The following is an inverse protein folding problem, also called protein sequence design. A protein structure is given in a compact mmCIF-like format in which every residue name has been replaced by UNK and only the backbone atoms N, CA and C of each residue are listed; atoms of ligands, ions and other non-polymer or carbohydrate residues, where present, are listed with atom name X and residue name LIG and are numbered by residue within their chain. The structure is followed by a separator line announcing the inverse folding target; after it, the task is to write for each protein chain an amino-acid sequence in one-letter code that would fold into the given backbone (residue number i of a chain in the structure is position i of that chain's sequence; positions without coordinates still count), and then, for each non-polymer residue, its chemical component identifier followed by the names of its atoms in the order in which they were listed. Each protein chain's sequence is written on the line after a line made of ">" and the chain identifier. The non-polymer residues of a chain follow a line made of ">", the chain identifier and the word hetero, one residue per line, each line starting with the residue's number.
data_IF_755031786252
#
_entry.id   IF_755031786252
#
_cell.length_a   1.000
_cell.length_b   1.000
_cell.length_c   1.000
_cell.angle_alpha   90.00
_cell.angle_beta   90.00
_cell.angle_gamma   90.00
#
_symmetry.space_group_name_H-M   'P 1'
#
loop_
_entity.id
_entity.type
_entity.pdbx_description
1 polymer ?
#
# COMPACT_ATOMS: atom_id res chain seq x y z
N UNK A 1 -1.69 13.78 -20.66
CA UNK A 1 -2.12 12.48 -19.81
C UNK A 1 -3.29 12.10 -19.21
N UNK A 2 -4.22 10.59 -19.03
CA UNK A 2 -5.34 10.62 -18.73
C UNK A 2 -5.13 10.34 -17.36
N UNK A 3 -5.64 10.81 -16.35
CA UNK A 3 -5.87 10.99 -15.08
C UNK A 3 -6.77 9.82 -14.63
N UNK A 4 -7.88 9.06 -14.97
CA UNK A 4 -8.52 8.08 -14.72
C UNK A 4 -7.39 6.85 -14.87
N UNK A 5 -6.14 6.88 -15.46
CA UNK A 5 -5.90 5.34 -16.26
C UNK A 5 -4.89 5.35 -15.41
N UNK A 6 -4.09 6.66 -14.95
CA UNK A 6 -3.05 6.87 -13.98
C UNK A 6 -3.66 6.74 -12.51
N UNK A 7 -4.88 7.31 -12.11
CA UNK A 7 -5.28 6.61 -10.70
C UNK A 7 -5.49 4.98 -10.81
N UNK A 8 -6.34 4.21 -12.19
CA UNK A 8 -6.20 2.91 -11.51
C UNK A 8 -5.39 2.22 -11.77
N UNK A 9 -4.03 2.66 -12.06
CA UNK A 9 -2.97 1.85 -12.83
C UNK A 9 -2.00 2.28 -11.13
N UNK A 10 -1.65 3.42 -10.54
CA UNK A 10 -1.80 3.72 -8.65
C UNK A 10 -2.85 2.35 -8.16
N UNK A 11 -4.02 2.34 -8.20
CA UNK A 11 -4.89 1.43 -7.68
C UNK A 11 -4.20 -0.10 -7.47
N UNK A 12 -3.97 -0.37 -8.99
CA UNK A 12 -3.77 -1.75 -8.93
C UNK A 12 -2.00 -2.14 -7.97
N UNK A 13 -1.43 -1.17 -9.17
CA UNK A 13 0.22 -1.41 -8.26
C UNK A 13 0.31 -1.46 -6.63
N UNK A 14 -0.32 -0.42 -6.74
CA UNK A 14 -0.42 -0.75 -4.71
C UNK A 14 -0.81 -1.80 -3.87
N UNK A 15 -2.10 -2.03 -4.76
CA UNK A 15 -2.49 -3.43 -3.90
C UNK A 15 -1.65 -4.55 -4.62
N UNK A 16 -0.90 -4.86 -5.59
CA UNK A 16 -0.27 -5.79 -5.92
C UNK A 16 1.39 -5.77 -5.07
N UNK A 17 1.89 -4.64 -4.81
CA UNK A 17 2.84 -4.25 -3.80
C UNK A 17 2.49 -4.65 -2.39
N UNK A 18 1.04 -4.12 -2.12
CA UNK A 18 0.74 -4.51 -0.60
C UNK A 18 0.65 -5.56 -0.26
N UNK A 19 0.03 -6.60 -1.25
CA UNK A 19 -0.33 -7.98 -1.57
C UNK A 19 1.18 -8.77 -1.40
N UNK A 20 1.97 -8.66 -2.30
CA UNK A 20 3.02 -9.31 -2.25
C UNK A 20 3.97 -9.17 -0.94
N UNK A 21 3.91 -7.94 -0.21
CA UNK A 21 4.53 -7.71 0.72
C UNK A 21 4.00 -8.58 1.91
N UNK A 22 3.01 -8.73 1.77
CA UNK A 22 2.28 -8.81 2.94
C UNK A 22 2.05 -10.32 2.80
N UNK A 23 2.58 -11.30 2.17
CA UNK A 23 2.71 -12.66 1.60
C UNK A 23 4.43 -12.76 1.60
N UNK A 24 4.96 -12.08 1.57
CA UNK A 24 6.87 -12.09 2.17
C UNK A 24 7.13 -12.21 3.87
N UNK A 25 6.00 -11.17 4.58
CA UNK A 25 5.66 -11.08 5.72
C UNK A 25 5.40 -11.93 6.57
N UNK A 26 4.72 -12.41 5.99
CA UNK A 26 3.56 -14.31 6.70
C UNK A 26 4.49 -15.33 7.20
N UNK A 27 5.87 -15.03 6.66
CA UNK A 27 6.99 -16.13 6.86
C UNK A 27 7.77 -15.94 8.32
N UNK A 28 7.28 -14.63 9.03
CA UNK A 28 7.98 -13.79 10.11
C UNK A 28 6.50 -13.77 10.87
N UNK A 29 5.28 -13.00 10.65
CA UNK A 29 4.16 -12.62 11.01
C UNK A 29 3.00 -13.83 10.71
N UNK A 30 2.47 -13.46 11.92
CA UNK A 30 0.72 -13.65 12.09
C UNK A 30 0.28 -13.04 10.76
N UNK A 31 -0.79 -13.10 10.07
CA UNK A 31 -1.46 -12.78 8.57
C UNK A 31 -1.91 -11.50 8.86
N UNK A 32 -2.72 -10.94 10.05
CA UNK A 32 -2.98 -9.56 10.32
C UNK A 32 -2.17 -8.74 10.66
N UNK A 33 -0.73 -9.10 11.44
CA UNK A 33 0.57 -8.11 11.57
C UNK A 33 1.18 -8.06 10.25
N UNK A 34 0.95 -9.29 9.49
CA UNK A 34 1.57 -9.06 8.29
C UNK A 34 1.44 -8.15 7.23
N UNK A 35 0.00 -8.15 7.45
CA UNK A 35 -0.75 -6.96 6.38
C UNK A 35 -0.37 -5.68 6.89
N UNK A 36 -0.57 -5.21 8.69
CA UNK A 36 -0.72 -4.01 9.13
C UNK A 36 0.83 -3.42 8.41
N UNK A 37 2.04 -4.42 8.83
CA UNK A 37 3.18 -4.14 8.61
C UNK A 37 3.35 -3.92 7.14
N UNK A 38 3.04 -4.50 6.23
CA UNK A 38 3.43 -4.30 4.87
C UNK A 38 2.72 -3.00 4.57
N UNK A 39 1.58 -2.80 4.66
CA UNK A 39 0.73 -1.43 4.82
C UNK A 39 1.95 0.08 5.26
N UNK A 40 2.22 -1.00 6.44
CA UNK A 40 2.81 0.76 6.85
C UNK A 40 4.49 0.48 6.56
N UNK A 41 5.02 -0.11 6.67
CA UNK A 41 6.37 -0.27 5.06
C UNK A 41 5.99 0.80 3.56
N UNK A 42 5.18 0.06 3.41
CA UNK A 42 4.65 0.61 2.08
C UNK A 42 4.48 2.33 1.55
N UNK A 43 3.87 2.20 3.17
CA UNK A 43 3.25 3.82 3.36
C UNK A 43 4.29 4.81 3.81
N UNK A 44 5.18 4.26 4.36
CA UNK A 44 6.66 5.08 4.79
C UNK A 44 7.54 5.52 3.50
N UNK A 45 7.46 4.08 2.49
CA UNK A 45 8.60 4.37 1.44
C UNK A 45 7.68 5.53 0.27
N UNK A 46 6.47 5.24 0.60
CA UNK A 46 5.46 6.04 -0.70
C UNK A 46 5.12 7.29 -0.28
N UNK A 47 5.67 7.28 1.02
CA UNK A 47 4.87 9.01 1.67
C UNK A 47 6.65 9.89 1.88
N UNK A 48 7.55 8.78 2.45
CA UNK A 48 9.11 9.37 2.31
C UNK A 48 9.56 10.02 1.11
N UNK A 49 9.19 8.91 0.39
CA UNK A 49 10.04 9.05 -1.13
C UNK A 49 9.53 10.69 -2.10
N UNK A 50 8.52 10.87 -1.87
CA UNK A 50 8.07 12.36 -2.60
C UNK A 50 8.70 13.58 -1.62
N UNK A 51 8.70 13.24 -0.38
CA UNK A 51 9.05 13.97 0.68
C UNK A 51 10.61 14.53 0.42
N UNK A 52 11.67 13.34 0.12
CA UNK A 52 12.52 12.69 -0.05
C UNK A 52 13.27 13.98 -1.20
N UNK A 53 12.73 13.24 -2.38
CA UNK A 53 13.08 13.60 -3.40
C UNK A 53 12.09 14.33 -4.57
N UNK A 54 10.67 15.11 -4.48
CA UNK A 54 10.60 15.79 -5.46
C UNK A 54 11.18 17.35 -4.72
N UNK A 55 10.88 18.39 -5.64
CA UNK A 55 10.32 19.69 -5.67
C UNK A 55 9.39 19.64 -5.01
N UNK A 56 9.93 20.96 -3.91
CA UNK A 56 9.05 21.46 -2.88
C UNK A 56 7.65 21.54 -3.28
N UNK A 57 7.00 22.09 -4.80
CA UNK A 57 5.39 22.02 -4.89
C UNK A 57 4.86 21.06 -5.28
N UNK A 58 5.76 20.06 -5.24
CA UNK A 58 5.32 18.92 -6.04
C UNK A 58 5.20 17.27 -4.76
N UNK A 59 5.38 17.72 -3.79
CA UNK A 59 5.90 16.57 -2.51
C UNK A 59 4.49 15.80 -1.98
N UNK A 60 3.33 16.66 -2.25
CA UNK A 60 2.12 16.80 -1.67
C UNK A 60 1.57 15.84 -2.88
N UNK A 61 0.87 16.12 -3.45
CA UNK A 61 0.26 16.07 -5.11
C UNK A 61 0.48 14.18 -4.61
N UNK A 62 2.31 14.61 -5.00
CA UNK A 62 2.52 12.75 -5.29
C UNK A 62 2.58 12.06 -3.97
N UNK A 63 2.15 12.32 -2.89
CA UNK A 63 2.27 11.71 -1.65
C UNK A 63 1.06 11.55 -1.85
N UNK A 64 -0.09 11.86 -1.81
CA UNK A 64 -1.73 11.88 -2.08
C UNK A 64 -1.45 10.87 -3.30
N UNK A 65 -1.55 10.93 -4.27
CA UNK A 65 -0.86 10.38 -5.08
C UNK A 65 -0.57 8.38 -4.81
N UNK A 66 0.04 8.32 -4.24
CA UNK A 66 0.06 6.89 -3.95
C UNK A 66 -0.34 6.80 -2.25
N UNK A 67 -0.81 7.76 -1.47
CA UNK A 67 -1.06 7.31 -0.26
C UNK A 67 -2.84 7.16 -0.69
N UNK A 68 -3.43 7.75 -1.10
CA UNK A 68 -5.11 7.36 -1.65
C UNK A 68 -5.02 5.86 -1.98
N UNK A 69 -4.34 5.76 -2.65
CA UNK A 69 -4.72 3.99 -3.46
C UNK A 69 -4.57 2.85 -2.18
N UNK A 70 -3.27 3.74 -1.22
CA UNK A 70 -2.68 2.47 -0.28
C UNK A 70 -3.77 1.94 1.00
N UNK A 71 -4.23 3.85 0.96
CA UNK A 71 -5.77 3.70 2.17
C UNK A 71 -6.95 2.93 1.42
N UNK A 72 -7.27 3.14 0.30
CA UNK A 72 -8.33 2.50 -0.67
C UNK A 72 -8.32 0.60 -0.17
N UNK A 73 -6.94 0.22 -0.24
CA UNK A 73 -6.18 -1.39 -0.42
C UNK A 73 -6.62 -1.77 0.80
N UNK A 74 -6.07 -1.24 2.24
CA UNK A 74 -6.16 -2.12 3.35
C UNK A 74 -7.38 -2.31 3.81
N UNK A 75 -8.89 -2.01 3.49
CA UNK A 75 -9.82 -2.42 4.29
C UNK A 75 -9.73 -4.23 3.65
N UNK A 76 -9.55 -4.45 2.42
CA UNK A 76 -9.83 -5.54 1.12
C UNK A 76 -8.21 -6.53 1.69
N UNK A 77 -6.92 -6.12 2.26
CA UNK A 77 -5.89 -6.42 2.72
C UNK A 77 -6.70 -7.15 3.78
N UNK A 78 -6.47 -6.45 4.75
CA UNK A 78 -7.36 -6.71 5.98
C UNK A 78 -8.33 -7.56 6.33
N UNK A 79 -9.20 -7.33 5.42
CA UNK A 79 -10.07 -8.54 5.18
C UNK A 79 -10.53 -9.85 5.31
N UNK A 80 -8.71 -10.42 3.77
CA UNK A 80 -8.04 -10.94 3.54
C UNK A 80 -7.71 -12.00 4.65
N UNK A 81 -7.02 -11.03 4.92
CA UNK A 81 -6.18 -11.31 6.34
C UNK A 81 -6.76 -12.20 7.67
N UNK A 82 -7.76 -11.33 7.58
CA UNK A 82 -9.09 -12.34 8.97
C UNK A 82 -9.28 -13.64 8.94
N UNK A 83 -9.99 -13.89 7.44
CA UNK A 83 -10.08 -14.93 6.52
C UNK A 83 -8.96 -16.09 6.54
N UNK A 84 -7.70 -15.31 6.22
CA UNK A 84 -6.56 -16.46 6.41
C UNK A 84 -6.33 -17.02 7.62
N UNK A 85 -6.87 -16.13 8.80
CA UNK A 85 -6.38 -16.09 10.38
C UNK A 85 -7.72 -17.44 10.56
N UNK A 86 -8.81 -17.55 10.33
CA UNK A 86 -9.98 -18.47 10.29
C UNK A 86 -9.82 -19.43 9.68
N UNK A 87 -9.40 -19.55 8.65
CA UNK A 87 -8.98 -20.77 7.73
C UNK A 87 -7.69 -21.37 8.47
N UNK A 88 -6.77 -20.89 9.11
CA UNK A 88 -5.43 -22.06 9.55
C UNK A 88 -5.94 -22.58 10.88
#
# INVERSE_FOLDING_TARGET
>A
MNLPALGLFALAYSGLVLFMLAQALRKLYPPMRAALTAFGISAVVHGATPFLLADSERWLPLTLFWMVPHLLTLPMLLWVARKQERGS
#
